data_IF_768625241445
#
_entry.id   IF_768625241445
#
_cell.length_a   1.000
_cell.length_b   1.000
_cell.length_c   1.000
_cell.angle_alpha   90.00
_cell.angle_beta   90.00
_cell.angle_gamma   90.00
#
_symmetry.space_group_name_H-M   'P 1'
#
loop_
_entity.id
_entity.type
_entity.pdbx_description
1 polymer ?
#
# COMPACT_ATOMS: atom_id res chain seq x y z
N UNK A 1 17.46 25.33 10.60
CA UNK A 1 18.23 24.51 9.97
C UNK A 1 18.28 25.54 8.30
N UNK A 2 19.05 25.70 7.47
CA UNK A 2 18.32 26.24 6.19
C UNK A 2 17.94 24.51 5.40
N UNK A 3 16.97 24.72 4.99
CA UNK A 3 16.19 23.73 3.91
C UNK A 3 17.08 23.43 2.59
N UNK A 4 17.62 22.67 2.57
CA UNK A 4 18.99 21.97 1.63
C UNK A 4 17.99 21.45 0.67
N UNK A 5 16.79 21.15 0.83
CA UNK A 5 16.36 20.40 -0.69
C UNK A 5 15.63 21.08 -1.31
N UNK A 6 15.88 20.74 -2.94
CA UNK A 6 15.83 21.44 -4.16
C UNK A 6 14.22 20.55 -4.23
N UNK A 7 13.39 21.31 -4.21
CA UNK A 7 11.69 20.56 -4.57
C UNK A 7 11.21 20.93 -5.96
N UNK A 8 10.68 20.02 -6.56
CA UNK A 8 9.95 20.22 -7.41
C UNK A 8 8.90 21.38 -6.83
N UNK A 9 8.78 22.44 -8.46
CA UNK A 9 7.70 23.38 -8.29
C UNK A 9 6.34 22.48 -8.71
N UNK A 10 6.33 21.30 -9.00
CA UNK A 10 5.02 20.90 -9.62
C UNK A 10 4.76 19.95 -8.21
N UNK A 11 5.46 19.78 -6.88
CA UNK A 11 4.58 19.19 -5.95
C UNK A 11 3.35 19.84 -5.38
N UNK A 12 2.18 18.70 -5.23
CA UNK A 12 2.68 17.54 -4.63
C UNK A 12 2.46 17.23 -6.50
N UNK A 13 3.65 15.85 -6.85
CA UNK A 13 3.51 15.45 -8.33
C UNK A 13 2.36 14.23 -8.03
N UNK A 14 1.40 14.22 -7.49
CA UNK A 14 0.33 12.94 -7.00
C UNK A 14 -0.47 13.40 -5.80
N UNK A 15 -2.18 13.58 -6.10
CA UNK A 15 -2.85 13.84 -5.32
C UNK A 15 -4.01 12.41 -5.34
N UNK A 16 -4.60 12.64 -3.99
CA UNK A 16 -5.70 11.09 -4.31
C UNK A 16 -6.51 11.47 -5.44
N UNK A 17 -6.83 12.78 -5.75
CA UNK A 17 -8.13 12.88 -6.93
C UNK A 17 -7.30 12.25 -8.28
N UNK A 18 -6.42 12.05 -8.13
CA UNK A 18 -5.29 11.47 -9.57
C UNK A 18 -5.28 10.21 -9.44
N UNK A 19 -5.98 9.70 -8.97
CA UNK A 19 -6.39 7.70 -8.58
C UNK A 19 -7.64 7.53 -8.56
N UNK A 20 -8.09 6.43 -9.50
CA UNK A 20 -8.97 6.26 -9.70
C UNK A 20 -9.50 5.34 -8.37
N UNK A 21 -10.88 4.41 -7.23
CA UNK A 21 -10.44 3.76 -6.60
C UNK A 21 -10.58 2.93 -6.51
N UNK A 22 -10.22 1.91 -5.63
CA UNK A 22 -10.55 0.12 -6.53
C UNK A 22 -11.26 -0.56 -6.26
N UNK A 23 -12.48 0.25 -6.24
CA UNK A 23 -14.19 -0.15 -5.83
C UNK A 23 -14.67 1.23 -5.67
N UNK A 24 -16.42 1.65 -6.63
CA UNK A 24 -17.15 2.57 -6.85
C UNK A 24 -17.79 3.22 -5.54
N UNK A 25 -17.57 2.37 -4.28
CA UNK A 25 -17.98 2.56 -2.78
C UNK A 25 -16.38 3.35 -1.87
N UNK A 26 -15.80 3.23 -2.56
CA UNK A 26 -14.62 3.17 -1.72
C UNK A 26 -14.03 4.77 -2.05
N UNK A 27 -13.25 5.27 -1.74
CA UNK A 27 -12.71 6.68 -1.80
C UNK A 27 -11.46 6.77 -1.69
N UNK A 28 -10.59 6.77 -2.55
CA UNK A 28 -9.26 6.88 -2.14
C UNK A 28 -8.52 8.53 -1.29
N UNK A 29 -8.22 8.07 0.16
CA UNK A 29 -7.83 9.00 1.27
C UNK A 29 -6.48 9.39 1.43
N UNK A 30 -5.97 8.56 1.28
CA UNK A 30 -3.89 8.95 0.64
C UNK A 30 -3.58 8.04 -0.61
N UNK A 31 -2.43 9.15 -1.07
CA UNK A 31 -1.41 8.19 -1.77
C UNK A 31 -0.42 8.71 -1.49
N UNK A 32 0.89 7.87 -0.94
CA UNK A 32 1.73 8.19 0.05
C UNK A 32 2.94 7.18 -0.25
N UNK A 33 4.38 7.05 0.49
CA UNK A 33 5.03 6.02 0.27
C UNK A 33 5.37 5.30 -0.54
N UNK A 34 5.73 6.05 -1.81
CA UNK A 34 6.13 4.89 -3.04
C UNK A 34 7.27 3.97 -3.14
N UNK A 35 7.21 2.97 -3.46
CA UNK A 35 8.86 2.41 -3.62
C UNK A 35 9.28 2.79 -5.01
N UNK A 36 10.36 2.84 -5.24
CA UNK A 36 10.97 3.81 -6.81
C UNK A 36 12.05 2.53 -7.73
N UNK A 37 11.49 2.54 -8.96
CA UNK A 37 12.40 1.58 -9.46
C UNK A 37 12.44 2.44 -10.92
N UNK A 38 13.44 1.81 -12.06
CA UNK A 38 13.66 2.13 -13.44
C UNK A 38 13.36 0.84 -14.28
N UNK A 39 12.17 0.93 -15.11
CA UNK A 39 11.89 0.25 -16.05
C UNK A 39 11.51 0.40 -17.44
N UNK A 40 11.52 -0.28 -18.25
CA UNK A 40 11.71 0.18 -19.88
C UNK A 40 11.86 1.95 -20.28
N UNK A 41 12.83 2.28 -19.52
CA UNK A 41 13.15 3.23 -19.80
C UNK A 41 12.60 4.54 -19.39
N UNK A 42 11.50 4.13 -18.02
CA UNK A 42 10.74 5.13 -17.36
C UNK A 42 11.09 4.86 -16.11
N UNK A 43 10.73 6.16 -15.24
CA UNK A 43 10.89 6.03 -13.75
C UNK A 43 9.25 5.41 -13.22
N UNK A 44 9.18 4.15 -12.04
CA UNK A 44 7.89 4.15 -11.51
C UNK A 44 8.09 4.26 -10.50
N UNK A 45 6.90 4.37 -9.89
CA UNK A 45 6.80 4.48 -8.93
C UNK A 45 5.43 2.93 -8.20
N UNK A 46 5.70 2.38 -6.90
CA UNK A 46 4.72 1.85 -6.05
C UNK A 46 4.09 2.07 -5.48
N UNK A 47 3.07 2.98 -5.54
CA UNK A 47 2.21 3.78 -4.49
C UNK A 47 1.51 2.93 -3.53
N UNK A 48 1.47 3.48 -2.16
CA UNK A 48 0.70 3.22 -1.05
C UNK A 48 -0.50 3.68 -1.20
N UNK A 49 -1.76 3.32 -1.72
CA UNK A 49 -3.07 3.46 -2.01
C UNK A 49 -3.97 3.05 -0.67
N UNK A 50 -3.93 4.00 0.33
CA UNK A 50 -4.79 4.12 1.31
C UNK A 50 -6.31 4.29 1.11
N UNK A 51 -7.22 3.48 0.81
CA UNK A 51 -9.02 3.69 0.43
C UNK A 51 -9.84 3.58 2.00
N UNK A 52 -10.74 4.26 1.75
CA UNK A 52 -11.73 4.36 2.95
C UNK A 52 -13.15 4.00 2.35
N UNK A 53 -14.35 4.06 2.91
CA UNK A 53 -15.64 3.98 2.59
C UNK A 53 -15.74 5.67 2.38
N UNK A 54 -17.04 6.11 1.42
CA UNK A 54 -17.70 7.30 1.88
C UNK A 54 -18.32 7.09 3.02
N UNK A 55 -18.41 8.07 4.23
CA UNK A 55 -18.79 8.27 5.58
C UNK A 55 -20.15 8.58 5.61
N UNK A 56 -21.38 8.76 6.05
CA UNK A 56 -22.40 9.12 6.36
C UNK A 56 -23.23 9.54 8.04
N UNK A 57 -23.18 10.58 7.53
CA UNK A 57 -24.03 10.90 9.40
C UNK A 57 -24.36 10.44 9.91
N UNK A 58 -23.41 10.29 10.83
CA UNK A 58 -23.58 9.62 12.59
C UNK A 58 -23.78 8.11 12.43
N UNK A 59 -22.86 7.93 11.05
CA UNK A 59 -22.52 6.61 11.28
C UNK A 59 -20.67 6.55 11.13
N UNK A 60 -20.35 5.29 11.83
CA UNK A 60 -18.82 4.38 11.55
C UNK A 60 -18.78 3.92 10.67
N UNK A 61 -18.01 3.81 9.48
CA UNK A 61 -17.82 2.61 8.79
C UNK A 61 -16.35 2.56 8.12
N UNK A 62 -15.64 1.46 7.97
CA UNK A 62 -14.51 1.24 7.67
C UNK A 62 -14.05 -0.35 6.83
N UNK A 63 -13.25 -0.67 5.87
CA UNK A 63 -12.78 -1.50 5.23
C UNK A 63 -12.24 -2.88 5.93
N UNK A 64 -12.82 -3.69 5.79
CA UNK A 64 -12.22 -5.20 6.26
C UNK A 64 -12.25 -6.27 4.74
N UNK A 65 -11.02 -6.73 4.57
CA UNK A 65 -10.97 -7.74 4.05
C UNK A 65 -11.34 -9.20 4.73
N UNK A 66 -12.24 -9.73 3.49
CA UNK A 66 -12.73 -11.03 4.07
C UNK A 66 -12.06 -12.43 3.95
N UNK A 67 -12.96 -13.64 4.00
CA UNK A 67 -11.72 -14.61 3.44
C UNK A 67 -11.76 -15.00 2.49
N UNK A 68 -12.49 -14.73 1.34
CA UNK A 68 -12.47 -14.42 0.09
C UNK A 68 -11.98 -13.19 -0.69
N UNK A 69 -11.03 -12.40 0.24
CA UNK A 69 -10.01 -11.55 -0.42
C UNK A 69 -10.89 -10.42 -0.68
N UNK A 70 -12.21 -10.16 -0.59
CA UNK A 70 -12.95 -8.91 -1.12
C UNK A 70 -12.72 -7.81 0.12
N UNK A 71 -12.71 -6.90 -0.12
CA UNK A 71 -13.09 -6.11 0.87
C UNK A 71 -14.33 -5.28 0.92
N UNK A 72 -14.63 -5.29 1.79
CA UNK A 72 -16.58 -5.27 2.14
C UNK A 72 -16.27 -3.57 3.02
N UNK A 73 -17.28 -3.09 3.01
CA UNK A 73 -17.36 -2.15 4.39
C UNK A 73 -18.45 -2.88 5.54
N UNK A 74 -18.02 -2.50 6.80
CA UNK A 74 -18.20 -2.74 8.38
C UNK A 74 -19.03 -1.16 8.21
N UNK A 75 -20.24 -1.28 8.73
CA UNK A 75 -20.85 0.34 9.54
C UNK A 75 -21.85 0.28 10.71
N UNK A 76 -20.98 0.85 11.48
CA UNK A 76 -22.22 1.17 12.74
C UNK A 76 -22.59 2.37 13.08
N UNK A 77 -23.86 2.72 13.80
CA UNK A 77 -24.09 3.83 14.72
C UNK A 77 -22.48 4.44 15.80
N UNK A 78 -22.51 5.71 15.05
CA UNK A 78 -21.29 6.54 15.75
C UNK A 78 -21.52 6.33 17.24
N UNK A 79 -22.61 6.12 18.02
CA UNK A 79 -22.98 5.95 19.63
C UNK A 79 -23.18 4.64 20.16
N UNK A 80 -23.13 3.70 18.96
CA UNK A 80 -22.38 2.31 19.24
C UNK A 80 -21.64 1.94 20.18
N UNK A 81 -22.26 1.37 21.99
CA UNK A 81 -21.18 1.48 23.03
C UNK A 81 -20.06 0.44 22.92
N UNK A 82 -19.68 -0.14 21.77
CA UNK A 82 -19.16 -1.25 21.82
C UNK A 82 -17.77 -0.64 20.69
N UNK A 83 -17.95 0.63 20.35
CA UNK A 83 -16.84 1.26 19.67
C UNK A 83 -16.02 2.11 20.47
N UNK A 84 -14.43 1.83 20.02
CA UNK A 84 -13.89 2.81 20.36
C UNK A 84 -13.34 3.57 19.41
N UNK A 85 -13.01 5.08 19.81
CA UNK A 85 -12.33 5.58 18.67
C UNK A 85 -11.08 6.42 18.72
N UNK A 86 -10.61 6.27 19.58
CA UNK A 86 -9.24 7.40 20.33
C UNK A 86 -8.36 7.45 19.35
N UNK A 87 -7.69 6.52 18.31
CA UNK A 87 -7.00 6.87 17.45
C UNK A 87 -7.53 7.11 16.24
N UNK A 88 -7.77 7.85 15.13
CA UNK A 88 -8.38 8.23 13.67
C UNK A 88 -7.81 6.81 13.04
N UNK A 89 -6.53 6.11 13.31
CA UNK A 89 -6.21 5.65 12.37
C UNK A 89 -7.09 3.57 12.78
N UNK A 90 -7.30 3.80 13.82
CA UNK A 90 -7.89 2.85 14.36
C UNK A 90 -9.54 2.39 14.92
N UNK A 91 -9.69 1.58 14.55
CA UNK A 91 -11.32 1.57 14.88
C UNK A 91 -12.02 0.48 15.39
N UNK A 92 -11.80 0.19 17.09
CA UNK A 92 -11.74 -1.12 17.83
C UNK A 92 -13.30 -1.46 17.97
N UNK A 93 -14.08 -2.39 17.63
CA UNK A 93 -15.47 -2.92 17.96
C UNK A 93 -15.29 -4.18 18.28
N UNK A 94 -16.13 -4.45 19.59
CA UNK A 94 -16.30 -5.36 20.27
C UNK A 94 -14.85 -6.06 20.79
N UNK A 95 -14.17 -5.20 21.29
CA UNK A 95 -12.18 -5.41 21.09
C UNK A 95 -11.85 -5.84 20.03
N UNK A 96 -12.11 -5.92 19.03
CA UNK A 96 -11.62 -6.58 18.37
C UNK A 96 -11.50 -5.07 17.38
N UNK A 97 -9.63 -5.38 17.26
CA UNK A 97 -9.10 -4.16 16.06
C UNK A 97 -8.80 -3.73 14.92
N UNK A 98 -9.44 -3.16 14.28
CA UNK A 98 -9.47 -3.06 13.13
C UNK A 98 -8.80 -1.90 12.24
N UNK A 99 -8.53 -1.53 11.15
CA UNK A 99 -7.94 -0.11 10.37
C UNK A 99 -9.21 0.95 9.46
N UNK A 100 -9.13 2.41 10.24
CA UNK A 100 -10.05 2.82 9.51
C UNK A 100 -10.19 2.68 7.50
N UNK A 101 -8.76 2.66 7.27
CA UNK A 101 -8.41 2.44 5.71
C UNK A 101 -7.78 1.00 5.44
N UNK A 102 -8.02 0.73 4.28
CA UNK A 102 -7.33 -0.79 3.93
C UNK A 102 -6.63 0.15 2.95
N UNK A 103 -5.00 -0.57 2.90
CA UNK A 103 -3.48 -0.25 2.14
C UNK A 103 -3.77 -1.13 0.78
N UNK A 104 -3.52 -0.84 -0.34
CA UNK A 104 -2.66 -1.84 -1.53
C UNK A 104 -1.79 -0.56 -1.94
N UNK A 105 -1.08 -1.49 -3.31
CA UNK A 105 0.02 -1.03 -3.90
C UNK A 105 -0.73 -1.00 -4.97
N UNK A 106 -0.31 0.46 -5.87
CA UNK A 106 -0.40 0.36 -7.43
C UNK A 106 0.59 1.31 -7.95
N UNK A 107 0.93 0.99 -8.99
CA UNK A 107 1.87 1.01 -10.23
C UNK A 107 1.71 2.24 -11.02
N UNK A 108 2.54 3.23 -11.26
CA UNK A 108 2.37 4.51 -12.36
C UNK A 108 3.62 4.24 -12.56
N UNK A 109 3.80 5.04 -13.96
CA UNK A 109 5.15 5.39 -14.76
C UNK A 109 5.27 6.71 -15.14
N UNK A 110 6.81 7.29 -15.14
CA UNK A 110 6.56 8.62 -16.07
C UNK A 110 7.89 8.40 -17.10
N UNK A 111 7.72 9.31 -17.87
CA UNK A 111 9.06 9.17 -18.99
C UNK A 111 10.09 10.88 -18.64
N UNK A 112 9.66 11.50 -17.59
CA UNK A 112 10.05 13.21 -17.44
C UNK A 112 10.15 12.86 -15.91
N UNK A 113 10.22 11.67 -14.76
CA UNK A 113 10.23 12.05 -13.45
C UNK A 113 9.48 12.91 -12.91
N UNK A 114 8.38 13.92 -13.17
CA UNK A 114 7.15 14.45 -13.22
C UNK A 114 6.19 14.70 -13.20
N UNK A 115 5.55 13.79 -14.86
CA UNK A 115 4.21 13.64 -14.49
C UNK A 115 4.04 11.94 -14.74
N UNK A 116 3.24 11.45 -13.52
CA UNK A 116 2.86 10.12 -13.66
C UNK A 116 1.26 9.62 -14.05
N UNK A 117 1.47 8.57 -14.49
CA UNK A 117 0.11 7.78 -15.02
C UNK A 117 0.34 6.56 -14.81
N UNK A 118 -0.94 5.84 -14.90
CA UNK A 118 -1.17 4.66 -14.91
C UNK A 118 -1.10 4.02 -16.00
N UNK A 119 -0.35 2.99 -16.66
CA UNK A 119 0.21 2.98 -17.78
C UNK A 119 -1.44 1.61 -18.13
N UNK A 120 -1.46 1.39 -19.16
CA UNK A 120 -2.40 0.36 -19.69
C UNK A 120 -1.92 -0.86 -20.36
N UNK A 121 -0.54 -1.14 -20.40
CA UNK A 121 0.01 -2.41 -20.91
C UNK A 121 0.65 -3.21 -19.80
N UNK A 122 0.65 -3.11 -18.63
CA UNK A 122 1.19 -3.79 -17.38
C UNK A 122 -0.28 -3.85 -16.54
N UNK A 123 -0.57 -5.09 -15.28
CA UNK A 123 -1.40 -4.78 -14.25
C UNK A 123 -0.69 -4.26 -12.95
N UNK A 124 -1.42 -3.49 -12.77
CA UNK A 124 -1.05 -1.87 -11.63
C UNK A 124 -1.34 -2.14 -10.73
N UNK A 125 -2.38 -3.10 -10.36
CA UNK A 125 -2.81 -3.40 -9.30
C UNK A 125 -2.34 -4.21 -7.91
N UNK A 126 -1.92 -4.06 -7.12
CA UNK A 126 -1.27 -5.45 -5.98
C UNK A 126 -2.28 -5.34 -4.58
N UNK A 127 -2.98 -6.20 -4.77
CA UNK A 127 -4.04 -6.19 -3.29
C UNK A 127 -3.35 -7.15 -2.45
N UNK A 128 -3.84 -7.07 -1.43
CA UNK A 128 -3.70 -7.91 -0.07
C UNK A 128 -4.41 -9.84 -0.49
N UNK A 129 -3.25 -10.39 -0.11
CA UNK A 129 -4.16 -11.59 -0.42
C UNK A 129 -3.84 -12.63 1.39
N UNK A 130 -4.82 -13.78 1.60
CA UNK A 130 -4.66 -14.62 2.64
C UNK A 130 -4.90 -13.20 4.16
N UNK A 131 -4.72 -14.23 5.40
CA UNK A 131 -4.84 -13.98 5.86
C UNK A 131 -3.96 -12.96 7.06
N UNK A 132 -2.34 -12.77 6.58
CA UNK A 132 -1.29 -12.09 6.98
C UNK A 132 -1.28 -10.62 6.35
N UNK A 133 -2.39 -10.49 5.27
CA UNK A 133 -2.09 -8.99 4.59
C UNK A 133 -3.83 -8.59 4.65
N UNK A 134 -4.54 -9.01 5.64
CA UNK A 134 -5.74 -8.88 6.14
C UNK A 134 -6.36 -7.28 6.41
N UNK A 135 -5.19 -6.70 6.86
CA UNK A 135 -5.52 -5.23 6.67
C UNK A 135 -5.00 -4.85 5.64
N UNK A 136 -4.34 -4.99 4.38
CA UNK A 136 -3.65 -4.71 3.78
C UNK A 136 -2.42 -4.63 3.34
N UNK A 137 -1.74 -4.35 2.43
CA UNK A 137 -0.19 -4.08 2.02
C UNK A 137 0.04 -2.50 1.84
N UNK A 138 1.52 -2.16 2.31
CA UNK A 138 2.06 -1.01 2.54
C UNK A 138 3.59 -0.81 2.51
N UNK A 139 3.83 0.51 1.98
CA UNK A 139 5.02 1.24 2.01
C UNK A 139 5.99 -0.22 1.20
N UNK A 140 5.62 -0.30 -0.35
CA UNK A 140 6.50 -1.00 -0.85
C UNK A 140 8.13 -0.66 -1.12
N UNK A 141 8.89 -1.65 -0.63
CA UNK A 141 10.37 -0.75 -1.27
C UNK A 141 10.69 -2.31 -2.80
N UNK A 142 11.94 -1.46 -3.62
CA UNK A 142 11.71 -1.70 -5.09
C UNK A 142 13.17 -2.28 -4.86
N UNK A 143 14.38 -3.57 -4.82
CA UNK A 143 15.67 -3.72 -5.08
C UNK A 143 15.10 -4.43 -6.87
N UNK A 144 16.65 -3.92 -7.41
CA UNK A 144 16.69 -4.70 -9.38
C UNK A 144 18.00 -5.40 -8.48
N UNK A 145 18.24 -6.21 -8.61
CA UNK A 145 19.41 -7.50 -8.66
C UNK A 145 19.45 -8.60 -9.63
N UNK A 146 20.24 -8.21 -10.67
CA UNK A 146 20.64 -9.07 -11.67
C UNK A 146 19.43 -9.19 -12.74
N UNK A 147 19.04 -8.06 -12.99
CA UNK A 147 17.03 -8.18 -13.88
C UNK A 147 16.02 -8.78 -13.14
N UNK A 148 16.40 -9.11 -12.13
CA UNK A 148 15.06 -8.95 -11.16
C UNK A 148 14.41 -8.12 -10.15
N UNK A 149 13.28 -7.87 -10.20
CA UNK A 149 13.28 -7.20 -9.02
C UNK A 149 12.40 -7.40 -7.84
N UNK A 150 12.93 -6.99 -6.79
CA UNK A 150 12.59 -7.58 -5.37
C UNK A 150 12.02 -7.02 -4.43
N UNK A 151 10.43 -7.27 -4.30
CA UNK A 151 9.60 -6.24 -3.90
C UNK A 151 9.34 -6.37 -1.98
N UNK A 152 10.23 -5.40 -1.16
CA UNK A 152 9.44 -6.12 0.18
C UNK A 152 8.70 -5.01 0.18
N UNK A 153 7.38 -5.64 1.21
CA UNK A 153 6.35 -4.88 1.51
C UNK A 153 6.02 -5.29 2.90
N UNK A 154 5.01 -4.57 4.00
CA UNK A 154 4.33 -4.27 4.75
C UNK A 154 3.21 -5.47 4.73
N UNK A 155 3.32 -6.54 5.38
CA UNK A 155 2.07 -7.31 5.47
C UNK A 155 1.45 -6.86 6.76
N UNK A 156 0.20 -6.88 6.75
CA UNK A 156 -0.61 -5.88 7.83
C UNK A 156 -2.11 -7.13 7.90
N UNK A 157 -2.12 -7.84 9.47
CA UNK A 157 -2.98 -7.76 9.95
C UNK A 157 -3.39 -8.03 11.26
N UNK A 158 -4.35 -8.98 11.60
CA UNK A 158 -4.79 -9.08 13.49
C UNK A 158 -3.46 -9.84 14.04
N UNK A 159 -2.87 -10.61 13.49
CA UNK A 159 -1.36 -11.14 13.66
C UNK A 159 -0.37 -10.62 14.54
N UNK A 160 -0.49 -9.08 13.77
CA UNK A 160 0.53 -8.64 13.92
C UNK A 160 0.99 -7.90 12.02
N UNK A 161 2.56 -6.74 12.33
CA UNK A 161 3.26 -6.09 10.89
C UNK A 161 3.99 -6.73 11.00
N UNK A 162 4.64 -7.61 9.55
CA UNK A 162 5.30 -8.79 9.26
C UNK A 162 5.92 -7.83 7.90
N UNK A 163 6.83 -8.68 7.16
CA UNK A 163 7.54 -7.80 6.00
C UNK A 163 7.38 -9.37 4.71
N UNK A 164 6.76 -8.93 3.96
CA UNK A 164 6.21 -9.82 3.04
C UNK A 164 7.33 -9.29 1.53
N UNK A 165 7.85 -10.67 0.74
CA UNK A 165 8.72 -10.58 -0.55
C UNK A 165 7.64 -10.72 -1.46
N UNK A 166 7.78 -9.99 -2.93
CA UNK A 166 7.30 -10.39 -4.15
C UNK A 166 8.52 -9.72 -5.00
N UNK A 167 8.85 -10.77 -6.13
CA UNK A 167 9.66 -10.42 -7.11
C UNK A 167 9.07 -11.02 -8.87
N UNK A 168 9.45 -10.07 -9.43
CA UNK A 168 9.01 -10.00 -10.95
C UNK A 168 10.69 -9.66 -11.77
N UNK A 169 10.59 -10.40 -13.07
CA UNK A 169 11.26 -9.97 -14.03
C UNK A 169 10.67 -9.05 -15.04
N UNK A 170 9.32 -9.08 -15.71
CA UNK A 170 8.70 -8.38 -15.88
C UNK A 170 7.38 -7.38 -15.82
N UNK A 171 7.55 -7.33 -14.58
CA UNK A 171 5.96 -6.58 -13.96
C UNK A 171 4.73 -6.69 -14.50
N UNK A 172 4.70 -8.33 -14.94
CA UNK A 172 3.65 -8.71 -15.69
C UNK A 172 3.15 -10.13 -15.21
N UNK A 173 4.29 -10.83 -14.23
CA UNK A 173 3.92 -12.00 -13.37
C UNK A 173 4.86 -11.83 -12.12
N UNK A 174 4.18 -11.60 -11.00
CA UNK A 174 4.81 -11.51 -9.83
C UNK A 174 4.70 -12.87 -8.66
N UNK A 175 5.79 -12.86 -8.22
CA UNK A 175 5.36 -14.01 -7.37
C UNK A 175 5.59 -14.04 -6.34
N UNK A 176 4.79 -14.23 -5.26
CA UNK A 176 4.65 -13.96 -3.86
C UNK A 176 5.46 -14.71 -3.61
N UNK A 177 6.34 -14.66 -2.43
CA UNK A 177 7.48 -15.49 -1.74
C UNK A 177 6.80 -15.71 0.05
N UNK A 178 6.12 -14.86 0.43
CA UNK A 178 5.67 -14.99 1.82
C UNK A 178 6.15 -13.62 2.35
N UNK A 179 6.20 -13.99 4.17
CA UNK A 179 6.82 -13.23 4.96
C UNK A 179 7.91 -13.48 4.88
N UNK A 180 9.27 -12.82 4.38
CA UNK A 180 10.75 -12.65 4.82
C UNK A 180 10.91 -12.23 6.81
N UNK A 181 10.28 -11.74 7.10
CA UNK A 181 10.50 -11.40 8.73
C UNK A 181 9.04 -11.05 9.14
N UNK A 182 9.18 -12.08 10.15
CA UNK A 182 8.06 -12.20 10.93
C UNK A 182 7.80 -10.94 12.11
N UNK A 183 6.23 -10.43 12.41
CA UNK A 183 6.25 -9.59 13.11
C UNK A 183 6.62 -9.35 14.23
N UNK A 184 7.55 -8.31 15.09
CA UNK A 184 7.34 -6.89 14.33
C UNK A 184 7.96 -6.61 13.83
N UNK A 185 7.60 -6.64 12.45
CA UNK A 185 8.78 -5.77 11.50
C UNK A 185 8.48 -4.97 10.51
N UNK A 186 9.23 -3.41 9.78
CA UNK A 186 8.71 -3.48 8.61
C UNK A 186 10.17 -2.44 8.06
N UNK A 187 10.10 -1.68 7.43
CA UNK A 187 10.77 -0.98 6.51
C UNK A 187 12.37 -1.48 6.30
N UNK A 188 11.88 -2.64 5.38
CA UNK A 188 12.96 -3.68 5.07
C UNK A 188 13.18 -3.01 4.00
N UNK A 189 14.77 -3.20 3.12
CA UNK A 189 15.48 -2.86 2.10
C UNK A 189 16.44 -3.74 2.04
N UNK A 190 16.69 -4.00 0.88
CA UNK A 190 17.30 -4.96 0.27
C UNK A 190 18.90 -3.99 -0.31
N UNK A 191 20.10 -4.79 -0.34
CA UNK A 191 21.08 -3.96 -0.91
C UNK A 191 21.16 -4.22 -2.77
N UNK A 192 21.08 -3.12 -2.95
CA UNK A 192 21.48 -3.35 -4.52
C UNK A 192 22.48 -4.58 -5.48
N UNK A 193 23.23 -5.15 -4.41
CA UNK A 193 24.37 -5.76 -4.95
C UNK A 193 24.55 -7.18 -3.92
N UNK A 194 24.81 -8.34 -4.28
CA UNK A 194 25.67 -8.89 -3.34
C UNK A 194 27.21 -8.24 -2.78
N UNK A 195 27.34 -8.74 -1.34
CA UNK A 195 28.46 -7.87 -0.61
C UNK A 195 29.36 -8.63 -0.23
N UNK A 196 30.61 -9.24 -0.75
CA UNK A 196 31.24 -10.75 -0.45
C UNK A 196 30.58 -12.01 -0.69
N UNK A 197 29.68 -12.07 -1.49
CA UNK A 197 29.19 -13.08 -2.00
C UNK A 197 27.92 -13.54 -0.62
N UNK A 198 27.35 -12.37 -0.33
CA UNK A 198 26.49 -12.83 0.42
C UNK A 198 24.94 -11.47 -0.10
#
# INVERSE_FOLDING_TARGET
MADLAIRFPQNPLLEPSDITPSQPELKVECVMNPGVFHFDNKTWLVLRIAERPCQKKGKVSFPVMGKDDKIRTLEFDHNNPLLELTDPRYVIYDGESYLSTISHLRLVCSDDGVHFHEPDDYPTKLTGLGSLESFGIEDCRVTEIDGTYYLTFTEVSASGVGVGLMQTEDWKHISRRGMIFPPHNKDCAIFGEKINGK
#
